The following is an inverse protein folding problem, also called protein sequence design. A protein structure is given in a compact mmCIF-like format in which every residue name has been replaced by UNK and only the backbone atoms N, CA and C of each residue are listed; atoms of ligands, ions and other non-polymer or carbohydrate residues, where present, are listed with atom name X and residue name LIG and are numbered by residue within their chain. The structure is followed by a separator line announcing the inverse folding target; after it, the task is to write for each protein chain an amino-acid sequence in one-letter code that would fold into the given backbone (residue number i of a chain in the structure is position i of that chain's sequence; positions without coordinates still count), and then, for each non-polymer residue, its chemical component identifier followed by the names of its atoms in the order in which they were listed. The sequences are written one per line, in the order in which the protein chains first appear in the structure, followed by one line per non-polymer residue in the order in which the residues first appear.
data_IF_143761761027
#
_entry.id   IF_143761761027
#
_cell.length_a   1.000
_cell.length_b   1.000
_cell.length_c   1.000
_cell.angle_alpha   90.00
_cell.angle_beta   90.00
_cell.angle_gamma   90.00
#
_symmetry.space_group_name_H-M   'P 1'
#
loop_
_entity.id
_entity.type
_entity.pdbx_description
1 polymer ?
#
# COMPACT_ATOMS: atom_id res chain seq x y z
N UNK A 1 19.15 6.25 -1.62
CA UNK A 1 17.04 6.48 -1.52
C UNK A 1 17.08 5.07 -0.61
N UNK A 2 16.32 4.65 0.30
CA UNK A 2 15.98 3.39 0.61
C UNK A 2 14.68 2.48 -0.34
N UNK A 3 14.77 1.51 -0.25
CA UNK A 3 13.73 0.96 -1.23
C UNK A 3 12.95 -0.37 -0.42
N UNK A 4 11.73 -0.47 -0.76
CA UNK A 4 10.65 -1.14 -0.13
C UNK A 4 10.42 -2.31 -1.07
N UNK A 5 10.26 -3.69 -1.76
CA UNK A 5 10.45 -3.90 -2.50
C UNK A 5 8.71 -5.16 -2.14
N UNK A 6 7.86 -5.00 -3.18
CA UNK A 6 6.46 -5.11 -2.76
C UNK A 6 6.64 -6.07 -4.08
N UNK A 7 6.43 -7.44 -3.71
CA UNK A 7 6.61 -8.71 -4.23
C UNK A 7 5.54 -9.39 -4.62
N UNK A 8 5.11 -9.65 -5.27
CA UNK A 8 3.78 -11.21 -5.82
C UNK A 8 4.57 -12.45 -5.19
N UNK A 9 5.75 -12.76 -5.55
CA UNK A 9 6.17 -13.77 -4.99
C UNK A 9 7.71 -13.72 -4.01
N UNK A 10 7.50 -14.54 -2.83
CA UNK A 10 8.87 -14.13 -1.70
C UNK A 10 9.89 -14.59 -2.42
N UNK A 11 9.76 -15.42 -3.33
CA UNK A 11 11.51 -16.15 -4.09
C UNK A 11 12.68 -15.31 -4.54
N UNK A 12 11.87 -14.17 -5.50
CA UNK A 12 12.96 -13.57 -6.48
C UNK A 12 13.20 -12.05 -5.54
N UNK A 13 14.28 -11.64 -5.10
CA UNK A 13 14.93 -10.51 -4.34
C UNK A 13 15.63 -10.00 -5.25
N UNK A 14 15.07 -9.24 -6.18
CA UNK A 14 16.36 -8.25 -7.32
C UNK A 14 17.48 -7.99 -6.40
N UNK A 15 18.76 -7.79 -7.62
CA UNK A 15 19.87 -7.49 -6.53
C UNK A 15 20.11 -5.72 -7.00
N UNK A 16 19.15 -4.77 -7.83
CA UNK A 16 19.24 -3.99 -7.46
C UNK A 16 17.58 -3.86 -7.51
N UNK A 17 16.91 -2.91 -6.13
CA UNK A 17 15.85 -3.11 -5.99
C UNK A 17 14.89 -2.11 -7.25
N UNK A 18 15.42 -1.01 -8.16
CA UNK A 18 14.66 -0.52 -9.18
C UNK A 18 14.61 -1.67 -10.04
N UNK A 19 15.03 -2.98 -10.30
CA UNK A 19 14.25 -3.91 -11.45
C UNK A 19 13.39 -4.76 -10.98
N UNK A 20 12.97 -4.43 -9.82
CA UNK A 20 11.40 -4.50 -9.57
C UNK A 20 9.88 -3.98 -9.65
N UNK A 21 10.72 -2.50 -10.88
CA UNK A 21 9.66 -1.98 -11.50
C UNK A 21 9.43 -2.21 -12.61
N UNK A 22 8.68 -1.67 -13.50
CA UNK A 22 8.63 -1.64 -15.33
C UNK A 22 9.88 -0.96 -15.96
N UNK A 23 10.58 -0.97 -16.71
CA UNK A 23 11.41 -0.52 -17.36
C UNK A 23 11.49 0.86 -17.33
N UNK A 24 10.54 1.38 -17.83
CA UNK A 24 10.52 2.95 -18.33
C UNK A 24 10.45 3.92 -16.66
N UNK A 25 9.98 2.88 -15.78
CA UNK A 25 10.26 3.64 -14.43
C UNK A 25 11.43 3.43 -13.81
N UNK A 26 12.03 2.53 -14.33
CA UNK A 26 13.57 2.07 -13.25
C UNK A 26 14.57 3.51 -13.38
N UNK A 27 14.13 3.99 -14.85
CA UNK A 27 15.49 5.24 -15.41
C UNK A 27 14.79 6.38 -14.34
N UNK A 28 14.07 6.80 -13.77
CA UNK A 28 13.16 7.56 -13.07
C UNK A 28 13.56 7.55 -11.62
N UNK A 29 13.87 6.46 -10.65
CA UNK A 29 14.63 6.05 -9.55
C UNK A 29 15.65 6.42 -9.59
N UNK A 30 16.32 7.13 -8.31
CA UNK A 30 17.23 7.26 -7.67
C UNK A 30 18.03 6.06 -7.39
N UNK A 31 19.16 5.50 -7.04
CA UNK A 31 20.50 4.71 -6.80
C UNK A 31 19.91 4.66 -5.59
N UNK A 32 20.02 3.40 -5.12
CA UNK A 32 19.54 3.11 -3.50
C UNK A 32 19.65 1.29 -3.50
N UNK A 33 19.56 0.88 -1.90
CA UNK A 33 19.38 0.03 -1.72
C UNK A 33 18.03 -0.50 -1.26
N UNK A 34 17.57 -1.91 -1.06
CA UNK A 34 16.48 -2.75 -0.51
C UNK A 34 16.73 -2.61 0.44
N UNK A 35 15.64 -2.17 1.81
CA UNK A 35 15.92 -2.55 2.97
C UNK A 35 14.78 -3.03 3.45
N UNK A 36 13.59 -3.20 2.90
CA UNK A 36 12.13 -3.86 3.18
C UNK A 36 11.83 -4.95 2.42
N UNK A 37 10.80 -5.71 3.23
CA UNK A 37 9.98 -6.72 1.68
C UNK A 37 8.53 -6.86 2.25
N UNK A 38 7.61 -6.01 1.81
CA UNK A 38 6.08 -5.83 1.59
C UNK A 38 5.73 -7.22 1.18
N UNK A 39 4.34 -7.49 2.48
CA UNK A 39 3.39 -8.77 1.76
C UNK A 39 2.40 -8.52 2.32
N UNK A 40 1.42 -9.13 2.38
CA UNK A 40 0.02 -8.72 2.56
C UNK A 40 -0.97 -8.38 1.79
N UNK A 41 -1.71 -7.47 1.97
CA UNK A 41 -2.79 -6.51 1.04
C UNK A 41 -3.17 -5.47 1.77
N UNK A 42 -3.37 -4.12 0.84
CA UNK A 42 -3.29 -2.82 1.30
C UNK A 42 -5.21 -2.38 1.51
N UNK A 43 -5.78 -3.27 0.28
CA UNK A 43 -7.80 -3.61 -0.11
C UNK A 43 -8.48 -4.25 0.33
N UNK A 44 -8.08 -5.51 0.64
CA UNK A 44 -8.96 -6.58 0.02
C UNK A 44 -8.60 -7.63 1.65
N UNK A 45 -9.76 -7.94 2.82
CA UNK A 45 -9.43 -8.13 3.54
C UNK A 45 -9.46 -10.23 3.23
N UNK A 46 -10.23 -10.55 2.26
CA UNK A 46 -10.19 -11.97 1.63
C UNK A 46 -8.80 -12.00 1.13
N UNK A 47 -7.98 -10.92 1.02
CA UNK A 47 -6.53 -11.52 0.45
C UNK A 47 -5.28 -11.67 0.97
N UNK A 48 -5.78 -10.91 2.75
CA UNK A 48 -5.04 -11.39 3.52
C UNK A 48 -4.26 -12.59 3.50
N UNK A 49 -2.73 -13.12 4.07
CA UNK A 49 -2.28 -14.02 3.91
C UNK A 49 -2.77 -15.11 4.90
N UNK A 50 -2.25 -16.35 4.77
CA UNK A 50 -3.00 -17.04 6.04
C UNK A 50 -1.00 -17.02 6.89
N UNK A 51 -0.98 -17.66 7.83
CA UNK A 51 0.43 -17.68 8.43
C UNK A 51 1.75 -18.57 8.17
N UNK A 52 1.47 -19.44 7.34
CA UNK A 52 2.49 -20.15 6.12
C UNK A 52 3.15 -19.05 5.36
N UNK A 53 1.97 -18.70 4.58
CA UNK A 53 2.58 -17.88 3.55
C UNK A 53 3.09 -16.35 4.29
N UNK A 54 2.92 -15.95 4.99
CA UNK A 54 3.60 -14.68 6.13
C UNK A 54 4.92 -14.98 6.41
N UNK A 55 5.07 -16.41 6.82
CA UNK A 55 6.27 -16.82 7.57
C UNK A 55 7.28 -16.86 6.43
N UNK A 56 6.81 -17.90 5.38
CA UNK A 56 7.44 -17.47 4.19
C UNK A 56 8.54 -15.96 3.60
N UNK A 57 7.62 -15.17 3.96
CA UNK A 57 8.07 -13.77 3.64
C UNK A 57 9.02 -13.16 4.39
N UNK A 58 9.09 -13.56 6.25
CA UNK A 58 9.46 -13.36 6.88
C UNK A 58 10.77 -13.75 7.26
N UNK A 59 10.89 -15.33 6.35
CA UNK A 59 12.27 -15.87 6.47
C UNK A 59 12.68 -15.56 5.06
N UNK A 60 12.44 -15.02 4.23
CA UNK A 60 12.82 -14.57 3.08
C UNK A 60 13.53 -13.36 3.29
N UNK A 61 12.75 -11.84 3.66
CA UNK A 61 13.07 -11.01 4.58
C UNK A 61 14.32 -10.92 5.29
N UNK A 62 14.33 -12.03 6.44
CA UNK A 62 15.92 -11.99 7.29
C UNK A 62 16.93 -12.73 6.28
N UNK A 63 16.52 -13.36 5.35
CA UNK A 63 17.68 -14.29 4.55
C UNK A 63 18.33 -13.26 3.92
N UNK A 64 17.53 -12.15 3.34
CA UNK A 64 18.14 -10.99 2.99
C UNK A 64 18.53 -9.67 3.36
N UNK A 65 18.27 -9.62 4.40
CA UNK A 65 18.49 -8.79 5.93
C UNK A 65 17.91 -7.31 5.53
N UNK A 66 16.26 -7.66 4.83
CA UNK A 66 15.08 -6.71 5.09
C UNK A 66 14.54 -6.98 6.26
N UNK A 67 13.39 -5.86 6.20
CA UNK A 67 12.69 -5.20 7.33
C UNK A 67 11.77 -6.16 6.68
N UNK A 68 10.84 -7.23 7.41
CA UNK A 68 9.32 -7.61 6.82
C UNK A 68 8.18 -6.84 7.55
N UNK A 69 7.22 -6.28 6.28
CA UNK A 69 6.65 -5.52 6.49
C UNK A 69 5.09 -5.84 5.92
N UNK A 70 3.99 -6.28 6.63
CA UNK A 70 2.69 -6.88 6.47
C UNK A 70 1.88 -6.28 6.08
N UNK A 71 1.24 -5.59 5.57
CA UNK A 71 0.44 -4.57 5.03
C UNK A 71 -1.25 -5.19 5.22
N UNK A 72 -1.86 -4.49 5.99
CA UNK A 72 -3.15 -5.02 6.24
C UNK A 72 -4.18 -3.41 5.66
N UNK A 73 -5.66 -4.16 5.15
CA UNK A 73 -6.36 -3.68 4.32
C UNK A 73 -7.64 -2.72 5.32
N UNK A 74 -8.77 -2.63 5.12
CA UNK A 74 -10.02 -2.11 5.38
C UNK A 74 -10.36 -3.22 5.78
N UNK A 75 -10.74 -3.67 7.23
CA UNK A 75 -11.60 -4.72 7.75
C UNK A 75 -12.99 -5.19 8.28
N UNK A 76 -13.59 -5.90 8.26
CA UNK A 76 -14.33 -6.41 9.00
C UNK A 76 -14.31 -6.38 10.59
N UNK A 77 -15.15 -7.06 11.00
CA UNK A 77 -14.94 -7.59 12.81
C UNK A 77 -14.34 -8.34 12.80
N UNK A 78 -14.61 -9.69 11.53
CA UNK A 78 -13.95 -10.96 11.62
C UNK A 78 -12.68 -11.26 10.77
N UNK A 79 -12.67 -9.81 9.89
CA UNK A 79 -11.25 -9.17 9.49
C UNK A 79 -10.44 -8.99 10.72
N UNK A 80 -10.70 -7.86 11.11
CA UNK A 80 -9.82 -7.51 11.89
C UNK A 80 -9.73 -8.81 12.97
N UNK A 81 -10.23 -9.80 13.59
CA UNK A 81 -10.17 -11.03 14.19
C UNK A 81 -8.81 -11.73 13.38
N UNK A 82 -9.13 -11.57 12.40
CA UNK A 82 -7.84 -12.45 10.79
C UNK A 82 -6.33 -12.04 11.18
N UNK A 83 -6.42 -10.49 11.35
CA UNK A 83 -5.55 -9.99 11.55
C UNK A 83 -4.46 -10.51 12.84
N UNK A 84 -5.35 -9.64 14.39
CA UNK A 84 -5.04 -10.35 15.31
C UNK A 84 -4.49 -12.03 15.53
N UNK A 85 -5.06 -12.69 15.22
CA UNK A 85 -4.35 -13.96 14.64
C UNK A 85 -3.46 -14.56 14.17
N UNK A 86 -2.96 -13.57 13.28
CA UNK A 86 -2.29 -13.33 11.89
C UNK A 86 -0.82 -12.87 12.89
N UNK A 87 -0.88 -11.60 13.39
CA UNK A 87 0.20 -11.19 13.92
C UNK A 87 0.30 -11.83 15.16
N UNK A 88 -0.50 -12.25 16.18
CA UNK A 88 -0.22 -13.29 17.35
C UNK A 88 0.78 -14.65 16.90
N UNK A 89 0.58 -15.11 15.34
CA UNK A 89 0.78 -16.75 15.32
C UNK A 89 2.29 -15.99 15.02
N UNK A 90 2.58 -14.86 13.57
CA UNK A 90 4.11 -14.34 13.61
C UNK A 90 4.67 -14.18 14.74
N UNK A 91 4.17 -13.58 15.95
CA UNK A 91 4.82 -13.01 17.01
C UNK A 91 5.12 -14.71 17.45
N UNK A 92 4.39 -15.57 17.84
CA UNK A 92 5.13 -17.02 18.42
C UNK A 92 6.10 -17.76 17.58
N UNK A 93 6.19 -17.54 16.56
CA UNK A 93 7.58 -17.74 15.47
C UNK A 93 8.38 -16.82 15.74
N UNK A 94 8.61 -16.12 16.50
CA UNK A 94 10.13 -15.01 16.59
C UNK A 94 9.91 -13.85 15.39
N UNK A 95 8.96 -14.03 14.94
CA UNK A 95 8.34 -12.48 13.78
C UNK A 95 8.12 -11.37 14.19
N UNK A 96 8.66 -10.34 13.83
CA UNK A 96 8.31 -8.67 14.88
C UNK A 96 8.20 -7.68 12.92
N UNK A 97 7.37 -8.59 12.13
CA UNK A 97 7.18 -7.53 10.55
C UNK A 97 7.00 -5.83 11.47
N UNK A 98 7.37 -5.09 10.54
CA UNK A 98 6.57 -3.71 10.61
C UNK A 98 5.40 -3.99 9.94
N UNK A 99 3.78 -2.93 10.78
CA UNK A 99 2.21 -3.21 9.83
C UNK A 99 2.10 -1.90 9.58
N UNK A 100 1.75 -2.32 7.86
CA UNK A 100 1.29 -1.30 7.38
C UNK A 100 -0.43 -1.28 7.42
N UNK A 101 -0.65 -0.20 8.74
CA UNK A 101 -2.02 -0.22 8.97
C UNK A 101 -3.23 0.45 7.63
N UNK A 102 -4.49 -0.03 7.59
CA UNK A 102 -5.09 0.85 6.53
C UNK A 102 -6.09 1.33 7.23
N UNK A 103 -6.84 0.34 8.63
CA UNK A 103 -7.51 0.47 9.31
C UNK A 103 -7.12 0.82 10.68
N UNK A 104 -8.20 1.91 11.09
CA UNK A 104 -8.26 2.17 12.67
C UNK A 104 -8.63 1.19 13.52
N UNK A 105 -9.23 0.49 13.17
CA UNK A 105 -9.35 -0.83 14.02
C UNK A 105 -8.16 -1.50 14.58
N UNK A 106 -7.22 -1.92 13.14
CA UNK A 106 -5.71 -2.50 13.30
C UNK A 106 -4.96 -1.66 14.24
N UNK A 107 -4.91 -0.04 13.53
CA UNK A 107 -4.26 0.68 14.90
C UNK A 107 -4.59 0.27 16.08
N UNK A 108 -5.64 0.15 16.19
CA UNK A 108 -6.03 0.16 17.98
C UNK A 108 -5.92 -1.38 18.59
N UNK A 109 -6.30 -2.56 17.90
CA UNK A 109 -5.28 -3.90 17.79
C UNK A 109 -3.75 -4.11 18.20
N UNK A 110 -3.00 -3.15 17.29
CA UNK A 110 -1.56 -2.97 16.98
C UNK A 110 -1.47 -2.53 18.75
N UNK A 111 -1.87 -1.04 18.82
CA UNK A 111 -1.71 -0.18 20.25
C UNK A 111 -2.19 -1.65 21.33
N UNK A 112 -3.16 -2.06 21.44
CA UNK A 112 -3.12 -3.09 22.58
C UNK A 112 -2.97 -4.09 22.65
N UNK A 113 -2.83 -4.68 21.79
CA UNK A 113 -2.13 -6.40 21.84
C UNK A 113 -1.40 -6.31 21.09
N UNK A 114 -0.44 -5.94 20.41
CA UNK A 114 0.85 -6.11 19.49
C UNK A 114 1.70 -4.92 19.79
N UNK A 115 2.10 -4.30 20.90
CA UNK A 115 2.42 -3.35 21.04
C UNK A 115 3.56 -3.25 20.96
N UNK A 116 4.39 -4.08 20.75
CA UNK A 116 6.46 -4.04 20.35
C UNK A 116 6.59 -3.88 18.65
N UNK A 117 4.92 -4.03 17.74
CA UNK A 117 5.53 -4.29 16.11
C UNK A 117 5.67 -2.70 15.89
N UNK A 118 6.30 -2.33 14.89
CA UNK A 118 6.16 -1.06 14.22
C UNK A 118 5.29 -0.70 13.81
N UNK A 119 4.52 0.57 13.83
CA UNK A 119 3.80 0.79 13.11
C UNK A 119 3.51 1.86 11.77
N UNK A 120 2.79 1.81 10.52
CA UNK A 120 2.94 2.22 9.31
C UNK A 120 1.70 2.84 9.04
N UNK A 121 1.36 4.17 8.81
CA UNK A 121 -0.14 4.44 8.24
C UNK A 121 0.27 4.60 6.73
N UNK A 122 -0.72 2.93 6.19
CA UNK A 122 -0.85 3.43 5.12
C UNK A 122 -1.57 4.04 4.09
N UNK A 123 -1.64 3.91 2.95
CA UNK A 123 -1.99 4.50 1.63
C UNK A 123 -3.83 5.09 2.05
N UNK A 124 -4.49 4.37 2.69
CA UNK A 124 -5.49 4.17 2.82
C UNK A 124 -5.87 5.02 3.99
N UNK A 125 -5.17 6.03 5.11
CA UNK A 125 -5.11 6.83 5.86
C UNK A 125 -5.40 8.15 5.36
N UNK A 126 -4.21 8.25 3.98
CA UNK A 126 -4.30 9.96 3.05
C UNK A 126 -5.66 9.63 2.42
N UNK A 127 -6.18 10.80 2.95
CA UNK A 127 -7.52 11.44 2.07
C UNK A 127 -7.27 12.27 0.76
N UNK A 128 -6.37 12.40 0.61
CA UNK A 128 -5.84 13.24 -0.40
C UNK A 128 -6.64 12.98 -1.91
N UNK A 129 -6.94 13.54 -2.94
CA UNK A 129 -7.74 13.21 -4.26
C UNK A 129 -6.48 12.58 -5.14
N UNK A 130 -7.01 11.52 -5.81
CA UNK A 130 -6.33 10.37 -6.88
C UNK A 130 -6.90 10.21 -8.50
N UNK A 131 -7.83 11.31 -9.04
CA UNK A 131 -8.52 11.18 -9.96
C UNK A 131 -7.26 11.40 -11.42
N UNK A 132 -7.30 10.59 -11.84
CA UNK A 132 -6.48 10.19 -13.33
C UNK A 132 -7.22 10.99 -14.26
N UNK A 133 -8.16 11.72 -14.08
CA UNK A 133 -8.83 12.73 -15.05
C UNK A 133 -8.66 14.18 -14.62
N UNK A 134 -7.30 14.26 -13.60
CA UNK A 134 -6.88 15.68 -13.28
C UNK A 134 -6.01 16.21 -14.76
N UNK A 135 -5.10 14.91 -14.93
CA UNK A 135 -4.04 14.92 -15.91
C UNK A 135 -4.16 15.63 -17.25
N UNK A 136 -5.70 15.11 -17.61
CA UNK A 136 -6.11 15.98 -18.91
C UNK A 136 -5.57 17.37 -18.86
N UNK A 137 -6.21 18.58 -18.07
CA UNK A 137 -5.68 19.58 -18.07
C UNK A 137 -4.50 20.20 -17.40
N UNK A 138 -3.71 19.10 -16.25
CA UNK A 138 -2.57 19.58 -15.94
C UNK A 138 -1.74 17.72 -15.98
N UNK A 139 -0.62 17.80 -17.16
CA UNK A 139 -0.07 16.61 -17.13
C UNK A 139 1.45 16.45 -16.01
N UNK A 140 1.29 17.53 -15.99
CA UNK A 140 2.73 17.79 -14.94
C UNK A 140 2.20 17.50 -13.62
N UNK A 141 0.75 17.53 -13.31
CA UNK A 141 -0.04 16.92 -12.38
C UNK A 141 0.17 18.74 -11.23
N UNK A 142 -0.65 18.55 -10.16
CA UNK A 142 -1.12 19.40 -9.79
C UNK A 142 -0.44 19.67 -7.62
N UNK A 143 0.34 18.57 -7.64
CA UNK A 143 0.29 18.77 -6.31
C UNK A 143 1.67 19.90 -5.72
N UNK A 144 0.54 20.58 -4.73
CA UNK A 144 1.12 21.39 -4.05
C UNK A 144 2.37 21.35 -2.86
N UNK A 145 2.40 19.88 -2.74
CA UNK A 145 2.95 19.22 -1.39
C UNK A 145 2.80 20.22 0.32
N UNK A 146 1.47 21.36 -0.19
CA UNK A 146 1.55 21.86 1.15
C UNK A 146 0.79 20.62 2.41
N UNK A 147 1.98 20.76 3.52
CA UNK A 147 1.47 19.95 4.32
C UNK A 147 0.80 20.16 5.37
N UNK A 148 -0.23 21.46 5.23
CA UNK A 148 -0.85 22.53 6.23
C UNK A 148 -1.78 21.82 6.51
N UNK A 149 -2.93 20.91 5.67
CA UNK A 149 -3.88 20.26 5.69
C UNK A 149 -3.90 18.70 6.79
N UNK A 150 -2.61 18.41 6.76
CA UNK A 150 -2.48 17.28 7.26
C UNK A 150 -1.79 17.40 8.61
N UNK A 151 -1.39 18.28 9.18
CA UNK A 151 -0.19 18.43 10.18
C UNK A 151 -1.12 18.21 11.10
N UNK A 152 -2.04 18.17 11.76
CA UNK A 152 -2.90 17.61 12.93
C UNK A 152 -3.03 16.08 12.99
N UNK A 153 -3.33 15.83 11.32
CA UNK A 153 -3.39 13.97 11.61
C UNK A 153 -1.62 13.29 12.01
N UNK A 154 -1.11 13.64 10.85
CA UNK A 154 0.56 13.79 11.58
C UNK A 154 1.10 13.75 13.13
N UNK A 155 0.42 14.63 13.59
CA UNK A 155 0.64 14.98 15.10
C UNK A 155 -0.28 13.93 15.72
N UNK A 156 -1.48 13.32 15.47
CA UNK A 156 -2.07 12.48 16.11
C UNK A 156 -1.66 10.98 15.88
N UNK A 157 -1.20 10.62 13.92
CA UNK A 157 -0.54 9.75 14.43
C UNK A 157 0.81 9.22 15.15
N UNK A 158 1.59 10.40 15.26
CA UNK A 158 2.81 10.32 16.14
C UNK A 158 2.60 9.95 17.54
N UNK A 159 1.28 10.86 18.39
CA UNK A 159 0.86 10.79 19.62
C UNK A 159 0.23 8.86 20.14
N UNK A 160 -0.26 7.87 18.57
CA UNK A 160 -0.31 6.90 18.96
C UNK A 160 0.35 6.29 18.31
N UNK A 161 1.93 6.43 18.68
CA UNK A 161 2.94 5.97 18.19
C UNK A 161 3.39 5.34 16.53
N UNK A 162 2.54 5.80 15.83
CA UNK A 162 3.28 5.77 14.08
C UNK A 162 4.10 6.18 14.00
N UNK A 163 5.45 5.58 13.27
CA UNK A 163 6.77 5.72 13.26
C UNK A 163 6.84 6.19 11.65
N UNK A 164 5.91 5.83 10.73
CA UNK A 164 6.08 6.26 8.90
C UNK A 164 4.33 6.23 8.79
N UNK A 165 4.51 6.87 7.77
CA UNK A 165 3.67 7.38 6.50
C UNK A 165 3.96 6.57 5.41
N UNK A 166 2.89 6.19 4.65
CA UNK A 166 2.65 5.85 3.52
C UNK A 166 1.44 6.04 2.20
N UNK A 167 2.18 6.30 1.19
CA UNK A 167 1.28 7.14 0.69
C UNK A 167 1.72 7.14 -1.81
N UNK A 168 0.81 7.14 -2.16
CA UNK A 168 1.34 7.28 -3.52
C UNK A 168 0.99 8.88 -4.15
N UNK A 169 1.67 8.40 -5.53
CA UNK A 169 1.55 9.84 -5.84
C UNK A 169 0.38 10.84 -6.19
N UNK A 170 -0.32 11.37 -5.20
CA UNK A 170 -1.99 12.03 -5.46
C UNK A 170 -1.76 13.43 -5.95
N UNK A 171 -2.57 13.84 -5.61
CA UNK A 171 -2.93 15.80 -6.39
C UNK A 171 -2.56 16.51 -5.42
N UNK A 172 -2.30 16.22 -4.45
CA UNK A 172 -2.20 17.26 -3.13
C UNK A 172 -0.44 17.27 -2.82
N UNK A 173 -0.15 16.19 -2.36
CA UNK A 173 1.17 15.84 -2.21
C UNK A 173 1.58 16.28 -0.76
N UNK A 174 0.50 16.36 -0.22
CA UNK A 174 0.83 17.29 1.48
C UNK A 174 0.57 16.18 2.50
N UNK A 175 0.44 14.86 2.27
CA UNK A 175 0.47 14.06 3.27
C UNK A 175 1.41 13.75 4.00
N UNK A 176 2.63 13.19 3.38
CA UNK A 176 4.06 13.16 3.31
C UNK A 176 4.55 14.74 4.44
N UNK A 177 4.20 15.82 4.10
CA UNK A 177 4.59 16.51 5.12
C UNK A 177 6.57 16.58 4.93
N UNK A 178 6.69 17.75 5.93
CA UNK A 178 8.31 18.27 5.74
C UNK A 178 8.73 17.69 6.69
N UNK A 179 10.29 17.11 6.43
CA UNK A 179 10.75 17.13 7.33
C UNK A 179 11.29 17.56 8.81
N UNK A 180 10.98 19.07 8.80
CA UNK A 180 10.83 20.02 10.34
C UNK A 180 9.26 19.83 10.48
N UNK A 181 8.33 18.92 10.39
CA UNK A 181 6.97 19.35 10.94
C UNK A 181 6.58 19.54 12.45
N UNK A 182 8.32 19.67 12.97
CA UNK A 182 7.88 20.13 14.28
C UNK A 182 7.99 18.98 15.56
N UNK A 183 7.68 17.94 15.17
CA UNK A 183 7.65 16.68 16.07
C UNK A 183 9.12 16.67 16.99
N UNK A 184 9.11 16.02 17.99
CA UNK A 184 9.99 15.41 18.71
C UNK A 184 10.89 13.93 18.13
N UNK A 185 9.79 13.43 17.29
CA UNK A 185 10.41 12.25 16.26
C UNK A 185 9.69 12.73 15.03
N UNK A 186 10.59 12.35 13.78
CA UNK A 186 9.98 12.56 12.42
C UNK A 186 9.29 11.16 11.76
N UNK A 187 8.54 11.21 11.18
CA UNK A 187 7.98 10.04 10.94
C UNK A 187 8.77 10.00 9.58
N UNK A 188 9.29 8.17 8.98
CA UNK A 188 9.29 8.08 7.98
C UNK A 188 8.71 8.18 7.00
N UNK A 189 9.19 8.69 5.42
CA UNK A 189 7.94 8.86 4.33
C UNK A 189 8.25 7.99 3.04
N UNK A 190 7.10 7.48 3.04
CA UNK A 190 7.41 6.06 1.90
C UNK A 190 6.55 6.24 0.93
N UNK A 191 7.02 6.59 -0.19
CA UNK A 191 6.07 6.55 -1.37
C UNK A 191 6.53 5.23 -2.51
N UNK A 192 4.74 5.07 -2.65
CA UNK A 192 4.50 3.66 -3.37
C UNK A 192 4.76 4.08 -4.59
N UNK A 193 5.23 2.82 -6.04
CA UNK A 193 5.36 3.34 -7.19
C UNK A 193 5.79 2.36 -8.15
N UNK A 194 5.49 2.16 -9.57
CA UNK A 194 4.90 3.41 -9.89
C UNK A 194 2.78 3.78 -9.99
N UNK A 195 2.36 2.64 -8.78
CA UNK A 195 1.00 2.87 -9.27
C UNK A 195 0.25 3.81 -8.33
N UNK A 196 -0.95 4.35 -8.64
CA UNK A 196 -1.61 5.12 -7.96
C UNK A 196 -2.70 4.64 -7.88
N UNK A 197 -3.75 4.40 -6.35
CA UNK A 197 -5.01 3.97 -6.31
C UNK A 197 -6.01 5.03 -6.56
N UNK A 198 -6.74 4.78 -7.71
CA UNK A 198 -8.53 5.84 -8.27
C UNK A 198 -9.29 5.57 -7.70
N UNK A 199 -9.41 3.87 -7.29
CA UNK A 199 -10.97 3.84 -6.38
C UNK A 199 -10.66 2.46 -5.63
N UNK A 200 -11.31 2.53 -4.69
CA UNK A 200 -10.95 0.98 -3.43
C UNK A 200 -12.07 1.07 -2.84
N UNK A 201 -12.68 -0.18 -2.53
CA UNK A 201 -14.22 -0.82 -1.66
C UNK A 201 -14.15 -1.51 -1.45
N UNK A 202 -15.33 -1.75 -0.44
CA UNK A 202 -15.29 -3.33 0.21
C UNK A 202 -16.25 -4.26 -0.93
N UNK A 203 -16.64 -3.74 -2.05
CA UNK A 203 -17.50 -4.33 -2.69
C UNK A 203 -17.23 -4.38 -3.91
N UNK A 204 -16.55 -5.48 -3.79
CA UNK A 204 -15.55 -5.87 -5.25
C UNK A 204 -16.12 -6.81 -6.09
N UNK A 205 -15.73 -5.56 -7.40
CA UNK A 205 -16.69 -5.81 -8.69
C UNK A 205 -16.68 -7.34 -9.23
N UNK A 206 -15.21 -7.65 -8.95
CA UNK A 206 -14.38 -9.01 -9.94
C UNK A 206 -14.74 -9.92 -9.38
N UNK A 207 -15.57 -10.08 -7.30
CA UNK A 207 -15.91 -11.08 -7.17
C UNK A 207 -17.95 -10.65 -7.04
N UNK A 208 -18.34 -9.71 -7.20
CA UNK A 208 -20.09 -9.80 -7.74
C UNK A 208 -19.91 -9.88 -8.86
N UNK A 209 -19.17 -9.95 -9.92
CA UNK A 209 -19.03 -10.51 -11.17
C UNK A 209 -19.47 -12.23 -11.44
N UNK A 210 -18.95 -13.05 -10.42
CA UNK A 210 -18.73 -14.36 -9.93
C UNK A 210 -20.72 -14.56 -10.02
N UNK A 211 -21.52 -13.90 -10.27
CA UNK A 211 -23.13 -14.06 -9.78
C UNK A 211 -23.36 -13.96 -10.62
N UNK A 212 -23.64 -14.16 -12.05
CA UNK A 212 -24.07 -13.19 -13.03
C UNK A 212 -25.65 -13.39 -13.41
N UNK A 213 -26.46 -14.48 -12.86
CA UNK A 213 -28.17 -14.55 -12.54
C UNK A 213 -28.64 -13.72 -11.48
N UNK A 214 -27.65 -13.44 -10.85
CA UNK A 214 -28.54 -12.79 -9.52
C UNK A 214 -27.62 -12.49 -8.07
N UNK A 215 -28.17 -11.61 -7.54
CA UNK A 215 -27.49 -11.25 -6.19
C UNK A 215 -26.20 -10.46 -6.30
N UNK A 216 -25.05 -10.65 -6.95
CA UNK A 216 -24.74 -9.28 -7.26
C UNK A 216 -23.46 -8.85 -6.08
N UNK A 217 -23.58 -7.89 -5.36
CA UNK A 217 -22.63 -7.35 -4.47
C UNK A 217 -22.87 -8.16 -3.38
N UNK A 218 -24.35 -8.15 -3.17
CA UNK A 218 -24.66 -9.20 -1.78
C UNK A 218 -24.29 -10.59 -1.85
N UNK A 219 -24.74 -11.03 -2.51
CA UNK A 219 -23.90 -12.52 -2.75
C UNK A 219 -22.56 -12.26 -2.52
N UNK A 220 -21.75 -11.31 -3.37
CA UNK A 220 -20.49 -11.51 -3.15
C UNK A 220 -19.68 -10.86 -1.77
N UNK A 221 -20.42 -10.56 -0.67
CA UNK A 221 -20.36 -10.11 0.66
C UNK A 221 -20.60 -11.30 1.35
N UNK A 222 -21.42 -12.31 0.99
CA UNK A 222 -21.77 -12.97 1.85
C UNK A 222 -20.80 -14.33 1.97
N UNK A 223 -20.48 -14.79 0.44
CA UNK A 223 -20.25 -16.19 0.42
C UNK A 223 -18.29 -15.87 0.49
N UNK A 224 -17.83 -16.85 0.00
CA UNK A 224 -16.04 -16.87 0.22
C UNK A 224 -15.42 -16.16 -0.74
N UNK A 225 -14.43 -15.40 -1.03
CA UNK A 225 -13.71 -15.04 -2.21
C UNK A 225 -12.79 -15.94 -2.94
N UNK A 226 -13.08 -16.64 -3.63
CA UNK A 226 -12.02 -17.88 -4.70
C UNK A 226 -10.69 -17.02 -4.99
N UNK A 227 -10.57 -15.30 -4.93
CA UNK A 227 -9.47 -14.18 -5.26
C UNK A 227 -9.21 -14.52 -6.53
N UNK A 228 -10.07 -14.80 -7.53
CA UNK A 228 -10.23 -13.87 -9.12
C UNK A 228 -8.58 -13.49 -9.12
N UNK A 229 -8.45 -12.45 -7.81
CA UNK A 229 -7.45 -11.14 -8.85
C UNK A 229 -6.06 -11.46 -8.16
N UNK A 230 -6.02 -12.17 -8.01
CA UNK A 230 -4.33 -13.53 -7.57
C UNK A 230 -3.63 -13.88 -8.88
N UNK A 231 -2.60 -13.40 -8.91
CA UNK A 231 -1.80 -13.85 -10.24
C UNK A 231 -1.51 -11.98 -11.12
N UNK A 232 -2.57 -11.66 -11.90
CA UNK A 232 -2.43 -10.54 -12.30
C UNK A 232 -3.50 -9.50 -12.57
N UNK A 233 -3.18 -7.89 -12.50
CA UNK A 233 -4.52 -7.06 -12.77
C UNK A 233 -4.78 -7.36 -14.06
N UNK A 234 -6.14 -6.47 -14.50
CA UNK A 234 -6.90 -7.16 -15.18
C UNK A 234 -6.82 -5.89 -15.88
N UNK A 235 -6.40 -5.16 -17.41
CA UNK A 235 -6.38 -3.71 -17.83
C UNK A 235 -8.30 -3.46 -18.30
N UNK A 236 -8.05 -2.56 -18.06
CA UNK A 236 -9.50 -1.00 -17.98
C UNK A 236 -8.88 -0.35 -18.84
N UNK A 237 -10.02 0.07 -19.21
CA UNK A 237 -10.16 0.86 -21.08
C UNK A 237 -11.59 1.91 -20.11
N UNK A 238 -11.27 3.27 -20.31
CA UNK A 238 -11.41 4.00 -19.56
C UNK A 238 -11.70 5.75 -21.19
N UNK A 239 -13.17 5.74 -21.41
CA UNK A 239 -13.50 6.68 -22.20
C UNK A 239 -13.09 8.01 -21.82
N UNK A 240 -12.66 8.37 -20.34
CA UNK A 240 -12.65 9.70 -19.56
C UNK A 240 -11.09 10.27 -19.71
N UNK A 241 -10.04 9.35 -19.77
CA UNK A 241 -8.45 9.72 -19.68
C UNK A 241 -7.88 8.42 -20.16
N UNK A 242 -7.07 9.09 -20.71
CA UNK A 242 -6.03 8.64 -21.83
C UNK A 242 -5.04 7.63 -20.72
N UNK A 243 -4.91 7.69 -19.74
CA UNK A 243 -3.79 7.22 -18.82
C UNK A 243 -3.90 5.51 -18.42
N UNK A 244 -3.01 4.92 -18.68
CA UNK A 244 -3.48 3.19 -18.83
C UNK A 244 -4.34 2.90 -17.14
N UNK A 245 -4.90 2.37 -17.11
CA UNK A 245 -5.48 1.38 -15.96
C UNK A 245 -5.74 -0.22 -15.23
N UNK A 246 -5.81 -0.25 -14.34
CA UNK A 246 -5.73 -1.79 -14.12
C UNK A 246 -7.03 -2.74 -12.94
N UNK A 247 -7.26 -3.18 -12.58
CA UNK A 247 -8.13 -3.56 -11.69
C UNK A 247 -7.87 -4.72 -11.02
N UNK A 248 -7.11 -4.86 -9.71
CA UNK A 248 -6.91 -5.66 -8.89
C UNK A 248 -8.00 -5.80 -8.20
N UNK A 249 -8.67 -6.65 -7.64
CA UNK A 249 -9.66 -7.50 -6.87
C UNK A 249 -10.52 -5.72 -6.75
N UNK A 250 -10.92 -5.34 -5.95
CA UNK A 250 -11.76 -4.52 -5.26
C UNK A 250 -11.13 -3.08 -5.58
N UNK A 251 -9.58 -3.22 -6.39
CA UNK A 251 -9.33 -1.70 -6.20
C UNK A 251 -8.90 -1.58 -7.96
N UNK A 252 -9.08 0.15 -8.36
CA UNK A 252 -8.84 0.63 -9.36
C UNK A 252 -7.02 1.30 -9.05
N UNK A 253 -5.90 0.93 -10.08
CA UNK A 253 -5.13 1.53 -10.31
C UNK A 253 -4.98 2.18 -11.54
N UNK A 254 -4.32 3.41 -11.62
CA UNK A 254 -3.50 3.73 -12.47
C UNK A 254 -1.98 3.95 -12.79
N UNK A 255 -1.85 4.47 -13.95
CA UNK A 255 0.21 4.88 -13.99
C UNK A 255 -0.08 5.94 -14.20
N UNK A 256 0.61 7.30 -12.88
CA UNK A 256 0.50 8.53 -13.37
C UNK A 256 1.68 9.25 -14.33
N UNK A 257 1.37 10.28 -15.09
CA UNK A 257 2.30 10.82 -15.70
C UNK A 257 4.07 10.97 -14.88
N UNK A 258 4.77 9.94 -15.69
CA UNK A 258 6.14 9.84 -14.91
C UNK A 258 6.81 11.52 -14.78
N UNK A 259 6.32 12.71 -15.29
CA UNK A 259 6.44 13.96 -14.59
C UNK A 259 5.63 14.29 -13.47
N UNK A 260 4.69 14.06 -13.13
CA UNK A 260 3.77 14.22 -12.05
C UNK A 260 4.63 13.63 -11.02
N UNK A 261 4.63 12.29 -11.10
CA UNK A 261 5.47 11.16 -10.36
C UNK A 261 7.16 11.76 -10.08
N UNK A 262 7.77 11.69 -11.06
CA UNK A 262 9.12 12.62 -10.55
C UNK A 262 8.88 13.59 -9.49
N UNK A 263 8.08 14.70 -9.34
CA UNK A 263 8.14 15.43 -8.62
C UNK A 263 7.68 15.05 -6.91
N UNK A 264 7.35 13.88 -6.84
CA UNK A 264 7.13 13.29 -5.70
C UNK A 264 9.14 12.92 -4.79
N UNK A 265 9.50 12.27 -5.73
CA UNK A 265 10.66 11.89 -5.38
C UNK A 265 11.54 12.41 -3.99
N UNK A 266 11.70 13.46 -4.47
CA UNK A 266 12.48 14.46 -3.16
C UNK A 266 11.50 14.48 -2.06
N UNK A 267 10.70 14.54 -1.43
CA UNK A 267 9.23 14.41 -0.74
C UNK A 267 9.44 12.59 0.26
N UNK A 268 10.06 11.98 -0.29
CA UNK A 268 10.36 10.33 -0.14
C UNK A 268 11.71 10.08 1.11
N UNK A 269 11.50 9.40 1.84
CA UNK A 269 12.59 8.88 2.54
C UNK A 269 12.76 7.43 1.95
N UNK A 270 11.79 7.27 1.66
CA UNK A 270 11.66 5.13 1.01
C UNK A 270 10.81 5.26 -0.14
N UNK A 271 11.23 4.23 -1.39
CA UNK A 271 9.81 4.22 -2.23
C UNK A 271 10.46 2.21 -2.29
N UNK A 272 9.09 2.27 -2.24
CA UNK A 272 8.20 0.99 -1.95
C UNK A 272 7.72 1.00 -3.51
N UNK A 273 8.39 -0.55 -4.24
CA UNK A 273 8.21 -0.89 -5.93
C UNK A 273 7.20 -1.49 -5.81
N UNK A 274 6.65 -1.60 -6.93
CA UNK A 274 5.80 -2.69 -7.56
C UNK A 274 5.93 -2.93 -8.44
N UNK A 275 6.25 -4.54 -8.82
CA UNK A 275 6.10 -4.97 -10.07
C UNK A 275 4.61 -4.76 -11.00
N UNK A 276 4.01 -4.73 -10.48
CA UNK A 276 2.35 -3.97 -11.23
C UNK A 276 1.30 -3.75 -9.94
N UNK A 277 0.41 -3.53 -10.78
CA UNK A 277 -0.89 -2.55 -9.99
C UNK A 277 -1.34 -4.20 -9.27
N UNK A 278 -0.78 -4.25 -8.01
CA UNK A 278 -1.16 -5.25 -7.05
C UNK A 278 -1.76 -4.50 -5.95
N UNK A 279 -2.68 -5.14 -5.13
CA UNK A 279 -3.10 -4.72 -4.16
C UNK A 279 -2.57 -5.23 -2.93
#
# INVERSE_FOLDING_TARGET
MDYGLRLTTPCEVPADPRDACPADWRDLLPPGRAVALYFGTEFCEDRLPDLDDANAYCAVARAHGLEPTLTTPLVSPEGLGKVDRLLAGLASNGWRPAVVFNDWGVLELLRERHRTLPRRAGRLVNRSLRDPRAYRDAPAGTATHDASRFTRLRTLLRGLGVGAIETDADLEGGFLGDRDDGGATPLDRALHYPYTYAASGRGCPLKAALYPEGGGFAQAFADPCPAPCRGKPLPVRRADTALPHWRAGNTLFYEPPHEATRAWLPHADRIVVHAMAAP
#
